data_IF_770413056360
#
_entry.id   IF_770413056360
#
_cell.length_a   1.000
_cell.length_b   1.000
_cell.length_c   1.000
_cell.angle_alpha   90.00
_cell.angle_beta   90.00
_cell.angle_gamma   90.00
#
_symmetry.space_group_name_H-M   'P 1'
#
loop_
_entity.id
_entity.type
_entity.pdbx_description
1 polymer ?
#
# COMPACT_ATOMS: atom_id res chain seq x y z
N UNK A 1 4.00 2.42 14.09
CA UNK A 1 4.87 1.38 14.53
C UNK A 1 4.22 0.45 16.53
N UNK A 2 4.81 -0.79 16.04
CA UNK A 2 4.83 -1.11 17.83
C UNK A 2 5.62 -2.02 18.19
N UNK A 3 6.50 -2.19 19.12
CA UNK A 3 7.73 -2.60 19.18
C UNK A 3 6.97 -3.96 20.23
N UNK A 4 7.15 -5.46 19.55
CA UNK A 4 6.92 -6.31 20.72
C UNK A 4 7.83 -6.95 21.14
N UNK A 5 7.99 -7.27 22.86
CA UNK A 5 8.67 -8.10 23.09
C UNK A 5 8.63 -9.06 24.02
N UNK A 6 8.81 -9.98 24.15
CA UNK A 6 9.25 -11.60 24.95
C UNK A 6 9.67 -10.96 25.99
N UNK A 7 9.78 -12.09 27.21
CA UNK A 7 10.08 -12.45 28.42
C UNK A 7 12.08 -12.62 28.22
N UNK A 8 12.72 -12.89 27.07
CA UNK A 8 13.47 -13.74 26.62
C UNK A 8 14.56 -12.56 25.98
N UNK A 9 13.46 -11.39 25.51
CA UNK A 9 14.14 -10.37 24.84
C UNK A 9 14.59 -10.16 23.79
N UNK A 10 13.86 -11.04 22.96
CA UNK A 10 13.30 -10.87 21.32
C UNK A 10 12.54 -9.98 21.13
N UNK A 11 12.61 -9.06 20.65
CA UNK A 11 12.03 -8.09 20.01
C UNK A 11 12.32 -7.81 18.58
N UNK A 12 10.99 -7.63 17.88
CA UNK A 12 10.49 -7.28 16.88
C UNK A 12 9.68 -5.42 16.30
N UNK A 13 10.10 -4.85 15.50
CA UNK A 13 9.21 -3.68 15.27
C UNK A 13 8.17 -4.31 13.95
N UNK A 14 7.01 -3.89 14.53
CA UNK A 14 5.85 -3.42 13.34
C UNK A 14 5.75 -2.47 12.72
N UNK A 15 5.94 -2.11 11.71
CA UNK A 15 5.29 -1.11 10.88
C UNK A 15 6.65 0.23 11.12
N UNK A 16 7.14 0.65 10.45
CA UNK A 16 7.88 2.60 11.35
C UNK A 16 7.21 3.36 9.66
N UNK A 17 6.30 4.04 9.79
CA UNK A 17 6.33 5.43 9.19
C UNK A 17 5.87 6.14 9.58
N UNK A 18 5.80 7.08 8.44
CA UNK A 18 5.55 8.86 8.71
C UNK A 18 3.89 9.66 8.60
N UNK A 19 3.52 10.10 9.62
CA UNK A 19 2.13 10.96 9.39
C UNK A 19 2.55 11.82 8.02
N UNK A 20 1.74 11.71 6.68
CA UNK A 20 2.11 12.56 5.75
C UNK A 20 1.38 13.43 5.94
N UNK A 21 1.41 14.39 6.92
CA UNK A 21 0.86 15.53 6.92
C UNK A 21 1.54 16.78 6.57
N UNK A 22 1.32 18.56 6.37
CA UNK A 22 2.46 19.32 6.05
C UNK A 22 2.42 20.12 7.42
N UNK A 23 3.79 20.33 7.63
CA UNK A 23 4.72 19.32 7.63
C UNK A 23 4.46 17.80 8.01
N UNK A 24 5.41 17.05 7.39
CA UNK A 24 5.34 15.39 7.88
C UNK A 24 5.32 15.65 9.41
N UNK A 25 4.80 14.44 9.84
CA UNK A 25 5.10 14.23 11.53
C UNK A 25 5.76 12.77 11.46
N UNK A 26 6.84 12.79 12.53
CA UNK A 26 7.55 11.72 12.53
C UNK A 26 7.52 10.77 13.49
N UNK A 27 7.68 9.31 13.41
CA UNK A 27 7.12 8.58 15.31
C UNK A 27 8.51 8.99 16.10
N UNK A 28 7.49 8.86 17.57
CA UNK A 28 9.33 8.78 18.25
C UNK A 28 10.32 7.78 17.50
N UNK A 29 11.82 8.21 18.10
CA UNK A 29 12.75 7.04 17.98
C UNK A 29 12.74 6.01 18.43
N UNK A 30 13.13 4.77 17.38
CA UNK A 30 12.60 3.60 17.26
C UNK A 30 13.99 3.19 18.85
N UNK A 31 13.62 2.04 19.81
CA UNK A 31 14.94 1.37 20.15
C UNK A 31 15.75 0.63 19.30
N UNK A 32 16.92 0.15 19.38
CA UNK A 32 17.58 -0.55 18.66
C UNK A 32 16.94 -2.19 18.84
N UNK A 33 16.29 -2.87 17.31
CA UNK A 33 15.68 -3.72 16.96
C UNK A 33 16.35 -4.25 16.03
N UNK A 34 16.85 -5.80 15.77
CA UNK A 34 17.20 -6.58 14.86
C UNK A 34 16.46 -7.08 13.18
N UNK A 35 15.14 -6.93 13.90
CA UNK A 35 13.88 -7.25 12.56
C UNK A 35 12.92 -6.25 12.66
N UNK A 36 12.49 -5.38 11.46
CA UNK A 36 10.85 -5.09 11.57
C UNK A 36 10.41 -5.55 10.88
N UNK A 37 8.88 -6.12 11.22
CA UNK A 37 8.12 -6.51 10.39
C UNK A 37 6.87 -5.77 9.50
N UNK A 38 7.43 -5.60 8.29
CA UNK A 38 6.58 -4.78 7.19
C UNK A 38 4.92 -5.10 6.74
N UNK A 39 3.99 -4.75 6.96
CA UNK A 39 2.30 -4.77 7.00
C UNK A 39 2.27 -4.92 5.37
N UNK A 40 2.91 -3.87 5.08
CA UNK A 40 2.08 -3.15 3.45
C UNK A 40 3.21 -1.35 2.94
N UNK A 41 2.87 -1.27 1.67
CA UNK A 41 3.68 -0.16 1.11
C UNK A 41 3.67 1.04 1.31
N UNK A 42 2.21 1.36 2.21
CA UNK A 42 1.68 2.80 2.65
C UNK A 42 2.86 3.83 3.36
N UNK A 43 3.08 4.54 2.91
CA UNK A 43 4.07 5.74 4.15
C UNK A 43 3.87 5.75 5.58
N UNK A 44 2.75 5.62 5.76
CA UNK A 44 2.51 5.58 7.30
C UNK A 44 2.90 4.48 8.28
N UNK A 45 3.33 3.83 7.14
CA UNK A 45 4.00 1.74 7.54
C UNK A 45 4.92 1.97 7.17
N UNK A 46 5.60 2.50 6.19
CA UNK A 46 7.13 2.12 5.60
C UNK A 46 7.92 3.65 6.11
N UNK A 47 7.25 4.66 5.94
CA UNK A 47 8.20 6.08 5.54
C UNK A 47 9.58 6.34 6.60
N UNK A 48 9.74 5.65 7.26
CA UNK A 48 11.03 5.32 8.63
C UNK A 48 11.94 4.48 8.16
N UNK A 49 11.51 3.51 7.64
CA UNK A 49 12.06 2.27 7.42
C UNK A 49 13.84 2.16 7.06
N UNK A 50 14.07 3.25 6.09
CA UNK A 50 15.40 3.91 6.05
C UNK A 50 16.28 3.96 6.87
N UNK A 51 15.62 4.78 8.06
CA UNK A 51 15.78 5.50 9.18
C UNK A 51 16.42 4.37 9.96
N UNK A 52 15.70 3.68 10.37
CA UNK A 52 15.93 2.33 10.88
C UNK A 52 16.92 1.23 10.31
N UNK A 53 17.06 0.84 9.29
CA UNK A 53 18.13 0.48 8.42
C UNK A 53 19.46 1.00 8.59
N UNK A 54 19.32 2.40 8.51
CA UNK A 54 20.61 3.23 8.65
C UNK A 54 21.36 3.34 9.81
N UNK A 55 20.30 3.43 10.94
CA UNK A 55 21.02 3.38 11.93
C UNK A 55 21.33 2.18 13.07
N UNK A 56 20.50 1.15 13.00
CA UNK A 56 20.31 -0.27 13.47
C UNK A 56 20.71 -1.52 12.92
N UNK A 57 20.64 -0.88 11.35
CA UNK A 57 21.21 -2.46 10.89
C UNK A 57 19.92 -3.35 10.58
N UNK A 58 18.91 -3.02 10.89
CA UNK A 58 17.33 -3.85 11.08
C UNK A 58 17.16 -4.21 10.07
N UNK A 59 16.73 -5.75 9.99
CA UNK A 59 16.35 -6.23 8.53
C UNK A 59 14.98 -6.18 8.35
N UNK A 60 13.93 -5.68 7.46
CA UNK A 60 12.95 -5.75 6.78
C UNK A 60 12.50 -7.16 6.45
N UNK A 61 11.15 -7.54 7.05
CA UNK A 61 10.90 -8.47 6.50
C UNK A 61 9.41 -8.27 6.05
N UNK A 62 9.22 -8.78 4.90
CA UNK A 62 7.47 -8.52 4.09
C UNK A 62 7.16 -9.17 3.00
N UNK A 63 6.51 -8.57 2.04
CA UNK A 63 6.38 -9.95 0.77
C UNK A 63 6.99 -8.94 -0.67
N UNK A 64 6.97 -10.15 -1.25
CA UNK A 64 7.89 -8.89 -2.48
C UNK A 64 7.43 -8.16 -2.95
N UNK A 65 5.93 -7.96 -2.57
CA UNK A 65 5.37 -6.64 -3.92
C UNK A 65 5.16 -5.69 -2.87
N UNK A 66 5.45 -5.42 -1.24
CA UNK A 66 5.61 -4.62 -0.71
C UNK A 66 6.86 -4.08 -0.60
N UNK A 67 8.20 -5.00 -0.39
CA UNK A 67 9.12 -4.63 -0.85
C UNK A 67 9.21 -3.59 -2.42
N UNK A 68 9.01 -4.23 -3.25
CA UNK A 68 9.40 -3.92 -4.20
C UNK A 68 8.32 -2.70 -4.85
N UNK A 69 7.56 -2.02 -3.83
CA UNK A 69 6.81 -0.68 -3.96
C UNK A 69 7.53 0.20 -2.77
N UNK A 70 8.22 -0.06 -1.82
CA UNK A 70 8.80 0.85 -0.93
C UNK A 70 9.93 1.49 -1.38
N UNK A 71 10.42 1.32 -2.32
CA UNK A 71 11.73 1.99 -3.17
C UNK A 71 11.36 2.41 -3.98
N UNK A 72 9.65 2.65 -4.53
CA UNK A 72 9.35 3.83 -5.22
C UNK A 72 8.78 4.93 -4.22
N UNK A 73 7.92 4.22 -3.26
CA UNK A 73 7.50 5.51 -1.76
C UNK A 73 8.49 6.40 -1.42
N UNK A 74 9.77 5.44 -1.00
CA UNK A 74 10.82 6.02 -0.09
C UNK A 74 11.46 7.29 -1.21
N UNK A 75 11.89 7.05 -2.59
CA UNK A 75 12.41 8.27 -3.48
C UNK A 75 11.26 9.31 -3.69
N UNK A 76 10.02 9.08 -3.93
CA UNK A 76 9.00 10.04 -3.77
C UNK A 76 9.21 10.65 -2.92
N UNK A 77 9.05 10.04 -1.49
CA UNK A 77 8.88 10.78 -0.07
C UNK A 77 10.64 11.64 -0.31
N UNK A 78 11.45 11.20 -0.61
CA UNK A 78 12.87 12.03 -0.60
C UNK A 78 12.81 13.22 -1.23
N UNK A 79 12.63 13.05 -2.28
CA UNK A 79 12.15 14.21 -3.82
C UNK A 79 11.06 15.29 -3.02
N UNK A 80 9.97 14.85 -2.58
CA UNK A 80 8.61 15.72 -1.70
C UNK A 80 9.18 16.31 -1.09
N UNK A 81 9.93 15.90 0.39
CA UNK A 81 10.82 16.62 1.11
C UNK A 81 11.79 17.14 0.89
N UNK A 82 12.58 16.92 -0.45
CA UNK A 82 13.58 18.02 -0.55
C UNK A 82 13.07 19.16 -1.48
N UNK A 83 11.45 18.83 -2.29
CA UNK A 83 11.10 20.67 -2.86
C UNK A 83 10.07 20.89 -2.38
N UNK A 84 10.02 20.19 -0.90
CA UNK A 84 9.03 21.46 0.02
C UNK A 84 10.35 21.85 1.52
N UNK A 85 11.00 21.60 1.47
CA UNK A 85 12.25 22.19 2.28
C UNK A 85 12.00 21.58 3.82
N UNK A 86 11.07 19.86 3.92
CA UNK A 86 10.94 19.13 5.12
C UNK A 86 12.23 19.10 5.50
N UNK A 87 12.51 18.71 6.56
CA UNK A 87 13.66 18.14 7.19
C UNK A 87 13.11 16.62 6.61
N UNK A 88 13.66 15.79 6.78
CA UNK A 88 14.06 14.16 6.43
C UNK A 88 15.22 13.13 7.48
N UNK A 89 14.46 12.72 8.39
CA UNK A 89 15.44 11.52 9.35
C UNK A 89 16.04 10.99 8.67
N UNK A 90 15.80 10.57 7.59
CA UNK A 90 17.03 10.25 6.83
C UNK A 90 17.64 10.40 5.28
N UNK A 91 18.67 9.85 4.40
CA UNK A 91 19.16 10.34 3.73
C UNK A 91 19.50 9.51 2.31
N UNK A 92 19.30 9.55 1.17
CA UNK A 92 20.00 8.76 0.02
C UNK A 92 20.48 7.62 0.57
N UNK A 93 21.50 7.46 1.37
CA UNK A 93 22.93 6.42 1.80
C UNK A 93 21.56 5.25 2.88
N UNK A 94 20.74 6.12 3.60
CA UNK A 94 20.09 5.12 4.27
C UNK A 94 19.03 4.29 3.57
N UNK A 95 18.29 5.01 2.41
CA UNK A 95 17.85 4.46 1.45
C UNK A 95 18.56 3.06 0.96
N UNK A 96 19.19 3.21 0.33
CA UNK A 96 20.00 2.46 -0.48
C UNK A 96 20.32 1.41 0.11
N UNK A 97 21.04 1.37 1.70
CA UNK A 97 21.03 0.37 2.55
C UNK A 97 20.12 -0.51 2.64
N UNK A 98 18.47 0.00 2.86
CA UNK A 98 17.34 -0.21 2.95
C UNK A 98 16.83 -1.25 2.22
N UNK A 99 17.52 -0.83 0.82
CA UNK A 99 17.24 -2.00 -0.45
C UNK A 99 17.52 -3.31 -0.44
N UNK A 100 18.55 -3.00 0.47
CA UNK A 100 19.16 -4.56 0.46
C UNK A 100 19.09 -5.32 1.63
N UNK A 101 18.13 -4.55 3.01
CA UNK A 101 17.83 -5.62 4.07
C UNK A 101 16.64 -5.68 4.47
N UNK A 102 15.78 -6.39 2.98
CA UNK A 102 14.84 -7.20 2.71
C UNK A 102 15.17 -8.96 2.72
N UNK A 103 14.20 -9.32 3.67
CA UNK A 103 14.06 -10.85 3.55
C UNK A 103 12.59 -10.78 3.59
N UNK A 104 12.16 -11.54 2.18
CA UNK A 104 10.84 -11.45 1.52
C UNK A 104 9.92 -12.87 1.58
N UNK A 105 9.16 -12.83 1.85
CA UNK A 105 8.27 -13.61 2.42
C UNK A 105 6.96 -13.81 1.91
N UNK A 106 6.40 -15.40 1.61
CA UNK A 106 5.36 -15.58 0.55
C UNK A 106 3.94 -16.14 1.51
N UNK A 107 2.68 -15.69 1.16
CA UNK A 107 1.63 -15.35 2.13
C UNK A 107 1.52 -17.20 2.41
N UNK A 108 1.12 -18.07 4.00
CA UNK A 108 1.03 -19.21 4.00
C UNK A 108 2.63 -19.45 4.15
N UNK A 109 3.84 -19.41 4.46
CA UNK A 109 4.75 -19.46 4.54
C UNK A 109 5.38 -19.22 5.81
N UNK A 110 5.85 -20.16 6.89
CA UNK A 110 6.40 -20.12 8.14
C UNK A 110 7.50 -19.61 8.16
N UNK A 111 8.04 -18.66 8.77
CA UNK A 111 9.55 -18.24 8.67
C UNK A 111 9.78 -17.95 9.81
N UNK A 112 11.32 -17.63 10.66
CA UNK A 112 11.61 -17.25 12.12
C UNK A 112 12.27 -15.85 12.31
N UNK A 113 11.99 -15.39 13.54
CA UNK A 113 12.51 -14.31 13.98
C UNK A 113 13.20 -14.92 15.37
N UNK A 114 14.25 -14.92 15.56
CA UNK A 114 14.59 -15.35 16.65
C UNK A 114 13.96 -16.94 17.31
N UNK A 115 12.98 -16.47 18.13
CA UNK A 115 12.61 -17.96 18.76
C UNK A 115 11.17 -17.89 18.46
N UNK A 116 11.09 -17.16 17.69
CA UNK A 116 9.11 -16.94 17.66
C UNK A 116 8.98 -17.13 15.77
N UNK A 117 7.74 -17.84 15.53
CA UNK A 117 7.70 -18.29 14.09
C UNK A 117 6.71 -17.04 13.60
N UNK A 118 6.97 -16.96 12.35
CA UNK A 118 5.97 -15.90 11.48
C UNK A 118 4.93 -16.49 10.85
N UNK A 119 4.05 -15.85 10.26
CA UNK A 119 3.16 -16.08 8.92
C UNK A 119 2.47 -14.86 8.40
N UNK A 120 2.45 -14.61 7.18
CA UNK A 120 1.85 -14.06 6.45
C UNK A 120 0.67 -14.30 6.05
N UNK A 121 -0.57 -13.53 5.93
CA UNK A 121 -1.87 -13.96 5.58
C UNK A 121 -2.23 -12.75 4.80
N UNK A 122 -3.10 -12.62 4.04
CA UNK A 122 -3.66 -11.47 3.20
C UNK A 122 -4.72 -10.76 4.05
N UNK A 123 -3.96 -9.70 4.42
CA UNK A 123 -4.98 -8.70 4.92
C UNK A 123 -6.10 -7.82 3.85
N UNK A 124 -6.14 -8.03 2.59
CA UNK A 124 -7.45 -7.82 1.56
C UNK A 124 -7.35 -6.29 1.51
N UNK A 125 -6.37 -5.81 2.11
CA UNK A 125 -6.11 -3.84 2.13
C UNK A 125 -5.39 -3.35 0.34
N UNK A 126 -4.59 -3.71 0.59
CA UNK A 126 -4.34 -3.70 -1.00
C UNK A 126 -3.11 -4.89 -1.54
N UNK A 127 -2.65 -5.01 -2.44
CA UNK A 127 -1.72 -6.54 -2.82
C UNK A 127 -0.48 -6.29 -2.61
N UNK A 128 -0.25 -7.18 -2.26
CA UNK A 128 0.98 -7.64 -0.96
C UNK A 128 0.86 -7.25 0.06
N UNK A 129 -0.45 -6.64 1.16
CA UNK A 129 -0.57 -6.12 2.41
C UNK A 129 -0.79 -7.41 3.03
N UNK A 130 -0.68 -7.76 4.35
CA UNK A 130 -0.04 -8.73 4.93
C UNK A 130 -0.99 -8.54 6.62
N UNK A 131 -1.54 -9.70 6.96
CA UNK A 131 -1.98 -9.67 8.53
C UNK A 131 -0.63 -11.04 9.14
N UNK A 132 0.12 -10.42 10.47
CA UNK A 132 0.87 -10.95 10.69
C UNK A 132 0.43 -12.21 11.74
N UNK A 133 0.70 -13.24 11.68
CA UNK A 133 0.51 -14.59 12.72
C UNK A 133 2.15 -14.41 13.10
N UNK A 134 2.04 -14.66 14.52
CA UNK A 134 2.98 -14.52 15.49
C UNK A 134 3.04 -15.75 16.63
N UNK A 135 3.26 -16.38 16.41
CA UNK A 135 3.48 -17.79 17.46
C UNK A 135 4.65 -17.82 18.34
N UNK A 136 4.65 -17.11 19.27
CA UNK A 136 5.56 -17.56 20.62
C UNK A 136 5.61 -18.63 21.06
N UNK A 137 6.17 -19.66 22.15
CA UNK A 137 6.39 -20.07 23.09
C UNK A 137 5.00 -19.87 24.16
N UNK A 138 4.47 -18.70 24.28
CA UNK A 138 3.63 -18.90 25.06
C UNK A 138 2.12 -18.38 24.52
N UNK A 139 1.75 -17.73 23.45
CA UNK A 139 1.10 -17.85 22.91
C UNK A 139 1.15 -17.29 21.44
N UNK A 140 -0.09 -17.48 20.67
CA UNK A 140 -0.06 -16.77 19.26
C UNK A 140 -1.13 -15.68 18.91
N UNK A 141 -0.50 -15.10 18.19
CA UNK A 141 -0.67 -13.46 18.55
C UNK A 141 -1.23 -13.22 16.41
N UNK A 142 -2.20 -12.20 16.71
CA UNK A 142 -2.54 -11.85 15.26
C UNK A 142 -2.74 -10.35 15.06
N UNK A 143 -2.11 -9.84 14.07
CA UNK A 143 -1.39 -8.74 13.98
C UNK A 143 -2.01 -8.00 13.03
N UNK A 144 -3.36 -7.56 12.93
CA UNK A 144 -4.19 -6.96 11.66
C UNK A 144 -3.55 -5.99 10.46
N UNK A 145 -2.57 -5.44 10.80
CA UNK A 145 -2.10 -4.06 10.15
C UNK A 145 -3.51 -3.41 9.60
N UNK A 146 -3.46 -2.53 8.39
CA UNK A 146 -4.51 -2.06 7.47
C UNK A 146 -5.17 -3.12 6.88
N UNK A 147 -6.70 -3.76 7.06
CA UNK A 147 -7.19 -4.59 6.34
C UNK A 147 -8.49 -4.37 6.14
N UNK A 148 -9.14 -5.45 4.97
CA UNK A 148 -10.60 -5.31 4.57
C UNK A 148 -11.03 -6.56 4.79
N UNK A 149 -12.04 -7.18 5.54
CA UNK A 149 -12.86 -8.17 4.97
C UNK A 149 -13.66 -8.35 3.69
N UNK A 150 -13.74 -7.33 2.87
CA UNK A 150 -14.78 -7.06 1.62
C UNK A 150 -13.59 -7.56 0.73
N UNK A 151 -14.07 -7.58 -0.65
CA UNK A 151 -13.93 -8.08 -1.85
C UNK A 151 -13.34 -6.91 -2.59
N UNK A 152 -12.42 -6.50 -2.59
CA UNK A 152 -11.96 -5.58 -3.94
C UNK A 152 -12.29 -5.82 -5.43
N UNK A 153 -12.04 -5.01 -6.76
CA UNK A 153 -11.53 -5.53 -7.65
C UNK A 153 -10.16 -6.04 -8.06
N UNK A 154 -9.72 -5.93 -6.90
CA UNK A 154 -7.66 -5.98 -6.97
C UNK A 154 -7.61 -7.38 -6.17
N UNK A 155 -8.32 -7.25 -4.98
CA UNK A 155 -7.68 -8.22 -3.48
C UNK A 155 -9.19 -8.54 -3.08
N UNK A 156 -8.23 -9.95 -2.84
CA UNK A 156 -9.64 -10.65 -1.84
C UNK A 156 -9.42 -10.19 -0.45
N UNK A 157 -10.99 -10.24 0.15
CA UNK A 157 -11.02 -10.37 1.94
C UNK A 157 -9.95 -10.71 2.41
N UNK A 158 -9.56 -10.26 3.81
CA UNK A 158 -8.80 -11.19 4.81
C UNK A 158 -9.73 -11.85 5.22
N UNK A 159 -9.35 -12.95 5.81
CA UNK A 159 -9.73 -14.09 6.45
C UNK A 159 -9.53 -14.39 7.82
N UNK A 160 -10.49 -14.67 8.63
CA UNK A 160 -10.10 -14.32 9.90
C UNK A 160 -9.25 -15.95 10.59
N UNK A 161 -8.20 -15.62 11.36
CA UNK A 161 -7.41 -16.80 11.98
C UNK A 161 -7.41 -16.79 13.52
N UNK A 162 -7.72 -17.81 13.44
CA UNK A 162 -7.46 -17.94 15.12
C UNK A 162 -6.28 -17.53 15.98
N UNK A 163 -6.20 -16.89 17.21
CA UNK A 163 -5.37 -16.41 17.59
C UNK A 163 -5.46 -16.35 19.16
N UNK A 164 -4.37 -16.13 20.41
CA UNK A 164 -4.83 -16.08 21.48
C UNK A 164 -4.94 -14.79 21.73
N UNK A 165 -4.67 -13.20 20.79
CA UNK A 165 -4.54 -11.79 21.15
C UNK A 165 -4.65 -11.42 19.52
N UNK A 166 -5.59 -10.60 19.56
CA UNK A 166 -6.04 -9.77 18.40
C UNK A 166 -5.48 -8.28 18.73
N UNK A 167 -4.68 -7.89 17.45
CA UNK A 167 -4.50 -6.62 17.53
C UNK A 167 -4.83 -5.94 15.97
N UNK A 168 -6.29 -5.13 16.09
CA UNK A 168 -6.66 -4.36 15.08
C UNK A 168 -7.01 -3.47 14.78
N UNK A 169 -6.91 -2.74 13.51
CA UNK A 169 -7.07 -1.40 13.44
C UNK A 169 -8.61 -1.22 13.43
N UNK A 170 -9.21 0.23 13.95
CA UNK A 170 -10.19 0.53 14.34
C UNK A 170 -10.75 2.01 13.80
N UNK A 171 -10.01 2.12 12.17
CA UNK A 171 -10.05 3.36 12.01
C UNK A 171 -11.62 3.76 11.12
N UNK A 172 -12.36 2.48 11.18
CA UNK A 172 -14.07 2.63 10.92
C UNK A 172 -15.02 2.13 12.34
N UNK A 173 -14.36 2.07 13.38
CA UNK A 173 -15.00 1.40 13.92
C UNK A 173 -16.32 2.79 14.81
N UNK A 174 -17.36 1.50 15.22
CA UNK A 174 -18.25 2.19 15.21
C UNK A 174 -19.00 2.69 14.09
N UNK A 175 -18.46 2.37 12.95
CA UNK A 175 -19.31 2.80 11.85
C UNK A 175 -19.70 1.88 10.79
N UNK A 176 -20.56 2.26 9.91
CA UNK A 176 -20.75 0.87 9.11
C UNK A 176 -20.08 1.57 7.50
N UNK A 177 -19.96 0.57 6.83
CA UNK A 177 -19.59 0.77 5.69
C UNK A 177 -20.80 1.27 4.48
N UNK A 178 -21.10 1.76 3.59
CA UNK A 178 -22.03 2.03 2.53
C UNK A 178 -21.86 0.66 1.60
N UNK A 179 -22.66 0.15 1.26
CA UNK A 179 -22.53 -1.22 0.31
C UNK A 179 -21.67 -0.51 -1.27
N UNK A 180 -20.91 -1.41 -1.21
CA UNK A 180 -20.25 -1.04 -2.20
C UNK A 180 -20.38 -1.02 -3.31
N UNK A 181 -21.39 -1.50 -4.29
CA UNK A 181 -21.72 -2.06 -5.64
C UNK A 181 -22.70 -0.69 -5.51
N UNK A 182 -23.32 -0.11 -5.07
CA UNK A 182 -24.23 0.94 -4.80
C UNK A 182 -22.95 2.36 -5.10
N UNK A 183 -22.02 2.20 -4.29
CA UNK A 183 -21.17 3.10 -4.46
C UNK A 183 -20.13 3.24 -5.32
N UNK A 184 -19.63 2.42 -6.34
CA UNK A 184 -19.51 2.24 -7.45
C UNK A 184 -20.25 2.05 -8.48
N UNK A 185 -21.73 2.23 -8.76
CA UNK A 185 -22.56 1.91 -9.36
C UNK A 185 -22.93 4.14 -9.44
N UNK A 186 -22.87 4.76 -8.38
CA UNK A 186 -22.70 6.35 -7.37
C UNK A 186 -21.30 6.84 -8.16
N UNK A 187 -20.32 6.64 -8.50
CA UNK A 187 -18.96 6.28 -8.95
C UNK A 187 -19.16 6.52 -10.82
N UNK A 188 -19.71 5.30 -11.13
CA UNK A 188 -19.71 5.72 -12.55
C UNK A 188 -20.82 6.88 -13.24
N UNK A 189 -22.17 6.53 -12.87
CA UNK A 189 -23.21 7.87 -13.00
C UNK A 189 -22.84 9.41 -12.65
N UNK A 190 -21.71 9.50 -11.32
CA UNK A 190 -21.67 10.37 -11.61
C UNK A 190 -20.50 11.21 -12.41
N UNK A 191 -19.54 10.05 -13.23
CA UNK A 191 -18.67 10.35 -14.05
C UNK A 191 -19.34 10.63 -15.50
N UNK A 192 -20.07 9.44 -15.34
CA UNK A 192 -21.49 10.20 -16.89
C UNK A 192 -22.36 11.33 -16.98
N UNK A 193 -22.02 11.46 -15.74
CA UNK A 193 -23.17 12.50 -15.58
C UNK A 193 -22.27 14.07 -16.05
N UNK A 194 -20.93 14.40 -15.63
CA UNK A 194 -20.04 15.09 -15.53
C UNK A 194 -19.54 14.98 -17.51
N UNK A 195 -19.42 14.10 -17.90
CA UNK A 195 -18.94 13.73 -19.47
C UNK A 195 -20.18 14.20 -20.49
N UNK A 196 -21.66 13.59 -20.29
CA UNK A 196 -22.84 13.95 -20.51
C UNK A 196 -23.15 15.53 -21.08
N UNK A 197 -23.13 16.45 -19.88
CA UNK A 197 -22.29 17.94 -20.16
C UNK A 197 -21.38 18.51 -20.54
N UNK A 198 -20.24 17.64 -21.06
CA UNK A 198 -18.97 18.06 -21.75
C UNK A 198 -17.82 18.26 -20.97
N UNK A 199 -17.98 17.78 -19.79
CA UNK A 199 -17.18 18.18 -18.68
C UNK A 199 -16.03 16.91 -18.49
N UNK A 200 -14.74 16.98 -17.68
CA UNK A 200 -13.62 16.10 -17.79
C UNK A 200 -13.70 15.67 -16.89
N UNK A 201 -14.37 14.37 -15.86
CA UNK A 201 -13.96 13.81 -14.56
C UNK A 201 -12.55 13.51 -14.15
N UNK A 202 -12.11 15.01 -13.47
CA UNK A 202 -10.97 14.62 -12.56
C UNK A 202 -10.87 13.63 -11.47
N UNK A 203 -10.44 12.29 -10.76
CA UNK A 203 -10.36 11.70 -9.65
C UNK A 203 -9.21 11.72 -9.44
N UNK A 204 -8.47 12.52 -7.94
CA UNK A 204 -7.92 12.25 -7.72
C UNK A 204 -8.01 10.95 -6.78
N UNK A 205 -6.73 10.42 -6.69
CA UNK A 205 -6.87 8.88 -5.40
C UNK A 205 -5.14 8.69 -5.44
N UNK A 206 -5.26 7.46 -4.00
CA UNK A 206 -3.81 7.23 -3.75
C UNK A 206 -3.56 6.02 -4.92
N UNK A 207 -2.05 6.55 -4.68
CA UNK A 207 -0.83 5.86 -5.80
C UNK A 207 -1.32 3.83 -6.14
N UNK A 208 -1.47 3.45 -4.78
CA UNK A 208 -1.32 1.93 -4.44
C UNK A 208 -2.79 1.74 -4.42
N UNK A 209 -3.36 1.25 -4.60
CA UNK A 209 -5.01 0.54 -4.20
C UNK A 209 -6.25 1.62 -4.70
N UNK A 210 -6.06 3.04 -4.37
CA UNK A 210 -7.48 3.18 -4.75
C UNK A 210 -7.89 3.55 -6.05
N UNK A 211 -6.18 3.79 -6.65
CA UNK A 211 -6.54 4.36 -8.18
C UNK A 211 -6.95 2.86 -9.30
N UNK A 212 -6.49 1.89 -9.37
CA UNK A 212 -6.39 0.91 -9.46
C UNK A 212 -8.09 0.25 -9.63
N UNK A 213 -8.85 0.18 -8.51
CA UNK A 213 -9.91 0.22 -7.92
C UNK A 213 -10.51 0.78 -8.66
N UNK A 214 -10.54 1.95 -8.71
CA UNK A 214 -11.49 3.00 -9.67
C UNK A 214 -10.93 2.80 -11.07
N UNK A 215 -9.98 2.41 -11.41
CA UNK A 215 -9.61 2.10 -12.98
C UNK A 215 -10.71 0.97 -13.23
N UNK A 216 -10.51 -0.50 -12.72
CA UNK A 216 -11.12 -1.58 -12.61
C UNK A 216 -12.77 -1.27 -12.84
N UNK A 217 -13.17 -0.98 -11.74
CA UNK A 217 -15.02 -0.09 -11.55
C UNK A 217 -15.64 0.77 -13.55
N UNK A 218 -14.26 1.87 -13.67
CA UNK A 218 -14.81 2.17 -15.04
C UNK A 218 -14.36 1.26 -16.46
N UNK A 219 -13.47 0.46 -16.24
CA UNK A 219 -13.17 -0.17 -17.22
C UNK A 219 -14.40 -1.35 -17.54
N UNK A 220 -15.21 -1.98 -16.45
CA UNK A 220 -16.09 -3.11 -16.61
C UNK A 220 -17.52 -2.36 -16.68
N UNK A 221 -17.65 -0.78 -15.85
CA UNK A 221 -18.90 -0.52 -16.05
C UNK A 221 -19.02 0.71 -17.01
N UNK A 222 -17.64 1.37 -17.48
CA UNK A 222 -18.22 2.30 -18.85
C UNK A 222 -16.85 2.26 -19.96
N UNK A 223 -16.48 1.06 -20.29
CA UNK A 223 -15.38 0.67 -21.22
C UNK A 223 -15.42 1.83 -22.37
N UNK A 224 -16.23 2.53 -22.87
CA UNK A 224 -16.62 3.75 -23.68
C UNK A 224 -16.13 4.73 -23.54
N UNK A 225 -15.58 5.54 -22.36
CA UNK A 225 -14.99 6.21 -21.72
C UNK A 225 -13.43 6.29 -22.33
N UNK A 226 -13.11 7.40 -22.33
CA UNK A 226 -11.48 7.76 -23.02
C UNK A 226 -10.95 7.97 -21.37
N UNK A 227 -10.63 7.31 -20.57
CA UNK A 227 -9.81 7.04 -19.48
C UNK A 227 -8.18 7.88 -19.66
N UNK A 228 -7.86 8.16 -19.12
CA UNK A 228 -6.09 8.99 -18.49
C UNK A 228 -5.86 8.64 -17.31
N UNK A 229 -4.40 7.90 -17.31
CA UNK A 229 -4.01 7.53 -15.49
C UNK A 229 -3.07 8.07 -15.80
N UNK A 230 -2.84 9.44 -14.80
CA UNK A 230 -1.69 10.40 -14.34
C UNK A 230 -1.09 9.82 -13.22
N UNK A 231 0.26 9.89 -13.11
CA UNK A 231 0.76 10.14 -11.61
C UNK A 231 1.80 8.82 -11.37
N UNK A 232 2.26 8.73 -10.02
CA UNK A 232 2.94 7.31 -9.75
C UNK A 232 2.01 5.89 -9.33
N UNK A 233 0.41 6.24 -9.65
CA UNK A 233 -0.20 5.06 -9.68
C UNK A 233 0.08 3.93 -10.85
N UNK A 234 0.47 5.02 -11.98
CA UNK A 234 0.79 4.36 -13.35
C UNK A 234 2.10 3.00 -12.94
N UNK A 235 3.11 3.24 -11.99
CA UNK A 235 4.11 2.88 -11.67
C UNK A 235 3.81 2.03 -10.76
N UNK A 236 3.07 2.12 -10.06
CA UNK A 236 2.61 1.16 -8.50
C UNK A 236 1.62 -0.26 -9.93
N UNK A 237 0.98 -0.04 -10.79
CA UNK A 237 0.32 -0.90 -11.34
C UNK A 237 1.34 -1.65 -12.11
N UNK A 238 2.45 -0.73 -12.64
CA UNK A 238 3.34 -2.07 -13.14
C UNK A 238 4.22 -3.29 -12.46
N UNK A 239 4.14 -2.45 -10.99
CA UNK A 239 4.71 -3.42 -10.09
C UNK A 239 3.71 -4.43 -9.36
N UNK A 240 2.59 -4.15 -9.42
CA UNK A 240 1.65 -5.29 -9.61
C UNK A 240 1.42 -6.03 -10.71
N UNK A 241 1.41 -5.70 -11.52
CA UNK A 241 1.71 -6.48 -12.97
C UNK A 241 2.73 -7.35 -13.44
N UNK A 242 4.06 -7.59 -12.14
CA UNK A 242 5.30 -8.06 -12.27
C UNK A 242 4.90 -9.22 -11.48
N UNK A 243 3.63 -8.72 -10.35
CA UNK A 243 3.45 -9.65 -8.92
C UNK A 243 2.32 -10.14 -9.29
N UNK A 244 1.67 -11.10 -9.63
CA UNK A 244 0.50 -10.55 -10.50
C UNK A 244 -0.07 -12.27 -9.30
N UNK A 245 0.95 -12.60 -8.48
CA UNK A 245 1.03 -13.75 -7.49
C UNK A 245 -0.25 -13.04 -5.98
N UNK A 246 -0.54 -12.06 -6.07
CA UNK A 246 -0.59 -10.94 -4.97
C UNK A 246 -2.06 -10.18 -5.69
N UNK A 247 -2.62 -10.65 -6.89
CA UNK A 247 -3.61 -10.38 -7.28
C UNK A 247 -4.98 -10.81 -7.59
N UNK A 248 -6.35 -10.63 -7.23
CA UNK A 248 -7.30 -11.77 -7.34
C UNK A 248 -7.38 -11.82 -8.29
N UNK A 249 -7.37 -11.01 -9.95
CA UNK A 249 -7.75 -11.38 -11.07
C UNK A 249 -6.80 -10.71 -11.84
N UNK A 250 -5.67 -11.00 -12.50
CA UNK A 250 -4.11 -10.55 -12.98
C UNK A 250 -4.78 -10.38 -14.52
N UNK A 251 -5.92 -11.15 -15.00
CA UNK A 251 -6.31 -10.99 -16.42
C UNK A 251 -6.65 -9.68 -16.29
N UNK A 252 -7.96 -9.11 -15.56
CA UNK A 252 -8.72 -8.34 -15.50
C UNK A 252 -8.03 -6.90 -15.21
N UNK A 253 -6.90 -7.41 -14.59
CA UNK A 253 -5.85 -5.77 -14.03
C UNK A 253 -5.69 -5.36 -15.58
N UNK A 254 -4.51 -6.42 -16.22
CA UNK A 254 -4.09 -6.22 -17.41
C UNK A 254 -5.07 -5.53 -18.98
N UNK A 255 -6.11 -5.95 -18.45
CA UNK A 255 -7.56 -5.55 -19.48
C UNK A 255 -7.24 -4.17 -19.51
N UNK A 256 -8.03 -3.79 -17.76
CA UNK A 256 -7.75 -2.43 -17.58
C UNK A 256 -6.47 -1.95 -17.77
N UNK A 257 -5.36 -2.61 -17.58
CA UNK A 257 -4.02 -1.46 -18.16
C UNK A 257 -3.96 -1.16 -19.42
N UNK A 258 -4.13 -2.22 -20.11
CA UNK A 258 -4.14 -2.02 -21.25
C UNK A 258 -5.09 -0.78 -22.29
N UNK A 259 -6.62 -0.85 -21.14
CA UNK A 259 -7.56 0.49 -21.79
C UNK A 259 -7.31 1.43 -21.13
N UNK A 260 -6.68 1.82 -20.28
CA UNK A 260 -6.62 3.00 -19.84
C UNK A 260 -5.46 4.15 -20.40
N UNK A 261 -5.49 4.93 -20.90
CA UNK A 261 -4.41 5.72 -21.64
C UNK A 261 -3.14 6.29 -20.43
N UNK A 262 -2.25 5.52 -20.00
CA UNK A 262 -1.18 6.50 -19.70
C UNK A 262 -0.39 7.74 -19.66
N UNK A 263 -0.52 8.60 -18.78
CA UNK A 263 0.17 9.65 -18.82
C UNK A 263 1.61 9.87 -18.72
N UNK A 264 2.73 10.00 -19.76
CA UNK A 264 3.97 9.64 -19.60
C UNK A 264 4.64 10.92 -19.92
N UNK A 265 4.42 12.19 -20.70
CA UNK A 265 4.26 13.58 -20.82
C UNK A 265 4.13 14.51 -21.00
N UNK A 266 4.44 15.47 -21.02
CA UNK A 266 3.31 17.03 -20.99
C UNK A 266 2.82 17.16 -22.18
N UNK A 267 3.03 16.16 -23.42
CA UNK A 267 2.33 16.01 -24.45
C UNK A 267 0.72 15.37 -24.18
N UNK A 268 1.41 13.93 -23.50
CA UNK A 268 0.17 13.34 -23.04
C UNK A 268 -0.79 14.03 -22.15
N UNK A 269 0.04 14.60 -21.23
CA UNK A 269 -1.09 15.26 -19.84
C UNK A 269 -2.16 16.80 -20.79
N UNK A 270 -1.14 17.47 -21.68
CA UNK A 270 -2.15 18.31 -22.64
C UNK A 270 -3.51 17.46 -23.20
N UNK A 271 -3.32 15.91 -23.54
CA UNK A 271 -4.31 14.90 -24.39
C UNK A 271 -5.36 14.67 -23.58
N UNK A 272 -4.65 14.52 -22.27
CA UNK A 272 -5.77 13.87 -21.11
C UNK A 272 -6.80 14.94 -20.61
N UNK A 273 -6.55 16.64 -20.80
CA UNK A 273 -7.25 17.48 -20.59
C UNK A 273 -8.48 17.77 -21.16
N UNK A 274 -8.47 16.86 -22.82
CA UNK A 274 -9.81 16.98 -23.61
C UNK A 274 -10.45 14.84 -23.51
N UNK A 275 -10.09 14.49 -22.23
CA UNK A 275 -10.32 13.04 -22.22
C UNK A 275 -11.44 13.05 -21.30
N UNK A 276 -12.48 11.85 -21.07
CA UNK A 276 -13.56 12.38 -20.33
C UNK A 276 -13.41 11.81 -19.21
N UNK A 277 -12.00 11.20 -18.78
CA UNK A 277 -11.82 10.58 -17.05
C UNK A 277 -10.59 11.16 -17.33
N UNK A 278 -9.81 12.00 -16.17
CA UNK A 278 -7.96 11.55 -15.52
C UNK A 278 -8.37 11.08 -13.98
N UNK A 279 -7.80 10.11 -14.19
CA UNK A 279 -7.41 9.32 -12.88
C UNK A 279 -6.08 9.91 -12.54
N UNK A 280 -5.74 10.83 -11.48
CA UNK A 280 -4.39 11.07 -11.39
C UNK A 280 -3.86 10.57 -9.79
N UNK A 281 -2.96 10.60 -8.94
CA UNK A 281 -2.61 10.78 -7.79
C UNK A 281 -2.29 11.69 -7.08
N UNK A 282 -2.65 12.09 -6.25
CA UNK A 282 -2.37 13.48 -5.64
C UNK A 282 -0.75 13.51 -4.91
N UNK A 283 0.24 14.02 -6.09
CA UNK A 283 1.49 14.57 -5.56
C UNK A 283 1.74 15.15 -4.76
#
# INVERSE_FOLDING_TARGET
GCVLEDRTGTRILIDYGLAPTRPPKYPSESPPVEHAIITHSHIDHIGMAPWLVGHHGTTLHGTELTAAVSEMMWRDTYKVSSIEGYPLPWDMRDLDVALDAWKTHNFGEWFNVGEWRLRFHRAGHIPGAAMIEIETPELRLLWGGDMDTRISPNVGGAKAIECDILCIESTYGGREHPDRKEEEARLVSRVQEVVSRGGVALIPAFASGRCQDILRILYEAAPHLEVHFDGMGTRVTQHWLNNQQYIRDPNGLEKMWRWARKVRSKSDRKKALGADVIVTTSG
#
